data_IF_468195667405
#
_entry.id   IF_468195667405
#
_cell.length_a   1.000
_cell.length_b   1.000
_cell.length_c   1.000
_cell.angle_alpha   90.00
_cell.angle_beta   90.00
_cell.angle_gamma   90.00
#
_symmetry.space_group_name_H-M   'P 1'
#
loop_
_entity.id
_entity.type
_entity.pdbx_description
1 polymer ?
#
# COMPACT_ATOMS: atom_id res chain seq x y z
N UNK A 1 -10.52 12.78 3.60
CA UNK A 1 -8.85 11.56 3.50
C UNK A 1 -8.90 10.65 4.27
N UNK A 2 -9.30 9.81 4.80
CA UNK A 2 -8.99 8.48 4.76
C UNK A 2 -9.82 7.85 3.97
N UNK A 3 -10.35 7.73 3.03
CA UNK A 3 -10.99 7.14 1.98
C UNK A 3 -10.16 7.41 0.49
N UNK A 4 -9.84 9.16 0.75
CA UNK A 4 -9.23 8.93 -0.53
C UNK A 4 -7.70 8.58 -0.72
N UNK A 5 -6.64 8.41 0.60
CA UNK A 5 -5.53 8.00 0.68
C UNK A 5 -5.56 6.31 0.34
N UNK A 6 -6.79 5.90 0.43
CA UNK A 6 -6.56 4.44 0.40
C UNK A 6 -7.07 4.05 -1.32
N UNK A 7 -7.59 5.01 -1.89
CA UNK A 7 -7.96 5.07 -2.99
C UNK A 7 -7.01 5.53 -4.00
N UNK A 8 -6.32 6.09 -3.62
CA UNK A 8 -4.35 6.61 -3.95
C UNK A 8 -3.97 5.72 -3.96
N UNK A 9 -3.64 4.80 -3.00
CA UNK A 9 -2.77 3.48 -3.41
C UNK A 9 -3.16 3.04 -3.65
N UNK A 10 -4.09 2.75 -4.05
CA UNK A 10 -4.52 1.29 -4.87
C UNK A 10 -4.48 1.49 -6.21
N UNK A 11 -4.56 3.21 -6.75
CA UNK A 11 -4.36 3.77 -8.25
C UNK A 11 -3.06 3.32 -8.15
N UNK A 12 -2.03 4.12 -7.20
CA UNK A 12 -0.83 4.42 -7.28
C UNK A 12 -0.20 3.04 -7.88
N UNK A 13 -0.74 1.55 -6.64
CA UNK A 13 -0.34 0.04 -7.42
C UNK A 13 -0.36 0.01 -9.03
N UNK A 14 -1.92 0.23 -9.07
CA UNK A 14 -2.02 -0.23 -11.18
C UNK A 14 -1.19 0.60 -11.85
N UNK A 15 -0.96 1.88 -11.39
CA UNK A 15 0.19 2.73 -12.13
C UNK A 15 1.37 2.06 -12.55
N UNK A 16 2.35 1.77 -10.97
CA UNK A 16 3.17 1.24 -11.55
C UNK A 16 3.72 -0.35 -11.72
N UNK A 17 2.52 -0.55 -11.37
CA UNK A 17 2.38 -2.30 -11.95
C UNK A 17 1.85 -2.12 -13.64
N UNK A 18 1.07 -0.95 -14.34
CA UNK A 18 0.90 -1.02 -15.76
C UNK A 18 2.12 -0.09 -16.30
N UNK A 19 2.63 0.35 -15.37
CA UNK A 19 4.24 0.84 -15.89
C UNK A 19 5.26 0.02 -16.29
N UNK A 20 4.94 -0.97 -15.35
CA UNK A 20 6.30 -2.30 -15.43
C UNK A 20 7.64 -2.00 -14.17
N UNK A 21 7.31 -0.64 -13.64
CA UNK A 21 8.28 -0.23 -12.85
C UNK A 21 8.55 -1.33 -11.72
N UNK A 22 7.53 -1.92 -11.18
CA UNK A 22 7.50 -3.22 -10.40
C UNK A 22 7.17 -4.51 -11.23
N UNK A 23 7.61 -5.42 -11.92
CA UNK A 23 7.27 -5.85 -13.02
C UNK A 23 6.46 -7.04 -12.37
N UNK A 24 6.96 -7.47 -11.03
CA UNK A 24 6.31 -8.44 -10.08
C UNK A 24 4.91 -8.42 -9.70
N UNK A 25 4.50 -6.95 -9.96
CA UNK A 25 3.28 -7.06 -9.17
C UNK A 25 2.05 -7.26 -10.11
N UNK A 26 0.56 -8.01 -9.39
CA UNK A 26 -0.11 -8.49 -10.00
C UNK A 26 -1.35 -7.78 -9.62
N UNK A 27 -2.64 -7.76 -10.19
CA UNK A 27 -3.65 -7.09 -10.72
C UNK A 27 -4.60 -7.10 -8.84
N UNK A 28 -4.54 -7.83 -8.13
CA UNK A 28 -5.16 -7.99 -6.70
C UNK A 28 -4.57 -7.41 -5.93
N UNK A 29 -5.13 -6.22 -5.38
CA UNK A 29 -4.51 -5.57 -3.91
C UNK A 29 -5.65 -4.46 -3.25
N UNK A 30 -5.40 -4.68 -2.00
CA UNK A 30 -6.19 -3.83 -1.05
C UNK A 30 -5.27 -3.12 0.03
N UNK A 31 -6.02 -1.97 0.32
CA UNK A 31 -5.52 -0.91 1.16
C UNK A 31 -6.65 -1.07 2.16
N UNK A 32 -5.74 -0.37 3.58
CA UNK A 32 -6.51 0.34 4.93
C UNK A 32 -5.24 1.63 5.11
N UNK A 33 -6.11 2.42 5.71
CA UNK A 33 -5.26 3.83 6.12
C UNK A 33 -6.02 4.35 7.22
N UNK A 34 -5.48 4.05 8.42
CA UNK A 34 -5.54 4.52 9.88
C UNK A 34 -5.38 6.02 9.98
N UNK A 35 -5.58 6.77 10.52
CA UNK A 35 -5.54 8.58 10.36
C UNK A 35 -5.78 8.67 11.92
N UNK A 36 -4.94 9.80 12.63
CA UNK A 36 -5.21 9.84 13.58
C UNK A 36 -6.01 11.63 13.54
N UNK A 37 -6.42 11.61 14.31
CA UNK A 37 -7.60 13.13 14.05
C UNK A 37 -7.16 13.42 15.98
N UNK A 38 -7.32 15.40 15.64
CA UNK A 38 -7.45 15.88 16.87
C UNK A 38 -8.33 16.60 16.57
N UNK A 39 -9.90 16.67 16.87
CA UNK A 39 -11.70 16.62 16.83
C UNK A 39 -11.69 15.78 15.49
N UNK A 40 -12.07 17.15 15.10
CA UNK A 40 -12.02 16.53 13.14
C UNK A 40 -10.88 17.13 12.68
N UNK A 41 -10.10 17.65 13.01
CA UNK A 41 -8.73 17.84 11.79
C UNK A 41 -7.97 16.45 12.29
N UNK A 42 -7.61 15.87 10.99
CA UNK A 42 -6.37 14.56 11.19
C UNK A 42 -5.16 15.49 11.04
N UNK A 43 -4.73 14.67 11.55
CA UNK A 43 -2.96 15.12 12.34
C UNK A 43 -1.99 14.57 11.75
N UNK A 44 -2.10 13.25 12.10
CA UNK A 44 -0.99 11.96 11.45
C UNK A 44 -1.57 10.77 10.42
N UNK A 45 -0.48 10.36 10.33
CA UNK A 45 -0.55 8.87 9.49
C UNK A 45 -0.40 7.91 10.85
N UNK A 46 -1.15 7.14 11.32
CA UNK A 46 -0.83 5.69 12.11
C UNK A 46 -0.38 4.43 11.57
N UNK A 47 -1.49 4.21 10.74
CA UNK A 47 -0.84 3.00 10.29
C UNK A 47 -1.74 2.92 8.40
N UNK A 48 -0.74 2.60 7.64
CA UNK A 48 -1.00 1.74 6.60
C UNK A 48 -0.83 0.53 6.12
N UNK A 49 -2.10 -0.24 5.51
CA UNK A 49 -2.05 -1.72 5.07
C UNK A 49 -2.46 -1.90 3.33
N UNK A 50 -0.88 -2.24 3.25
CA UNK A 50 -0.75 -2.71 1.77
C UNK A 50 -0.72 -3.84 1.31
N UNK A 51 -1.61 -4.83 0.89
CA UNK A 51 -1.70 -6.06 0.62
C UNK A 51 -2.14 -6.14 -0.98
N UNK A 52 -0.96 -6.69 -1.44
CA UNK A 52 -0.56 -6.39 -3.41
C UNK A 52 -0.57 -7.90 -3.36
N UNK A 53 -1.11 -8.44 -4.34
CA UNK A 53 -0.61 -9.84 -5.03
C UNK A 53 0.56 -9.59 -6.28
N UNK A 54 1.46 -10.40 -6.02
CA UNK A 54 3.05 -10.99 -6.30
C UNK A 54 3.34 -12.46 -7.41
N UNK A 55 4.46 -12.29 -7.89
CA UNK A 55 5.07 -13.30 -8.57
C UNK A 55 5.47 -14.18 -7.65
N UNK A 56 5.37 -15.30 -7.31
CA UNK A 56 5.98 -16.34 -7.08
C UNK A 56 7.90 -16.27 -6.45
N UNK A 57 8.25 -16.13 -7.76
CA UNK A 57 9.71 -15.58 -7.41
C UNK A 57 9.86 -14.55 -6.35
N UNK A 58 9.21 -13.43 -6.74
CA UNK A 58 10.07 -12.31 -5.62
C UNK A 58 10.15 -11.89 -3.64
N UNK A 59 10.73 -12.04 -3.24
CA UNK A 59 10.99 -11.93 -2.33
C UNK A 59 9.92 -11.09 -1.27
N UNK A 60 9.57 -11.28 -0.09
CA UNK A 60 8.99 -10.39 0.61
C UNK A 60 9.50 -9.03 1.49
N UNK A 61 11.15 -9.50 1.38
CA UNK A 61 11.94 -8.06 1.39
C UNK A 61 11.73 -7.35 0.32
N UNK A 62 11.48 -7.58 -0.42
CA UNK A 62 12.14 -6.62 -1.98
C UNK A 62 10.43 -6.43 -2.42
N UNK A 63 9.51 -7.00 -2.23
CA UNK A 63 8.01 -6.82 -1.88
C UNK A 63 7.68 -5.59 -0.95
N UNK A 64 8.22 -5.72 0.27
CA UNK A 64 7.70 -4.87 1.84
C UNK A 64 8.38 -3.40 1.00
N UNK A 65 9.97 -3.44 0.57
CA UNK A 65 10.33 -2.11 0.13
C UNK A 65 9.87 -1.13 -1.10
N UNK A 66 9.95 -2.05 -2.64
CA UNK A 66 8.80 -1.80 -3.14
C UNK A 66 7.83 -1.06 -3.05
N UNK A 67 6.90 -1.60 -2.26
CA UNK A 67 5.73 -0.89 -2.09
C UNK A 67 5.85 0.24 -1.59
N UNK A 68 6.62 0.21 -0.17
CA UNK A 68 6.96 1.43 0.78
C UNK A 68 7.39 3.01 -0.51
N UNK A 69 8.72 2.35 -0.79
CA UNK A 69 9.30 3.16 -1.84
C UNK A 69 8.37 3.55 -2.89
N UNK A 70 7.86 3.04 -3.50
CA UNK A 70 7.18 3.40 -4.94
C UNK A 70 6.16 3.47 -5.02
N UNK A 71 4.91 2.78 -4.01
CA UNK A 71 3.61 3.06 -3.57
C UNK A 71 3.13 3.89 -2.67
N UNK A 72 3.84 4.06 -1.62
CA UNK A 72 3.26 4.13 -0.43
C UNK A 72 3.58 5.64 -0.18
N UNK A 73 5.31 6.05 -0.35
CA UNK A 73 5.84 7.35 -0.18
C UNK A 73 5.26 8.27 -0.80
N UNK A 74 5.12 8.34 -2.38
CA UNK A 74 4.90 9.21 -3.14
C UNK A 74 3.36 9.29 -2.65
N UNK A 75 2.48 8.61 -2.12
CA UNK A 75 1.21 8.84 -1.57
C UNK A 75 0.88 9.89 -0.61
N UNK A 76 2.11 9.53 0.27
CA UNK A 76 2.32 10.35 1.06
C UNK A 76 1.56 11.83 1.39
N UNK A 77 1.04 12.38 2.34
CA UNK A 77 0.21 13.58 2.43
C UNK A 77 1.66 15.00 2.80
N UNK A 78 2.13 15.66 2.70
CA UNK A 78 3.22 16.58 2.90
C UNK A 78 2.74 17.50 4.22
N UNK A 79 1.11 17.68 4.73
CA UNK A 79 0.81 18.39 5.92
C UNK A 79 0.41 17.24 6.94
N UNK A 80 0.50 15.95 6.96
CA UNK A 80 0.30 15.76 7.92
C UNK A 80 1.45 14.91 8.60
N UNK A 81 1.33 15.05 10.00
CA UNK A 81 2.70 13.76 10.28
C UNK A 81 3.33 12.81 10.06
N UNK A 82 4.29 12.11 9.10
CA UNK A 82 4.40 10.82 8.44
C UNK A 82 5.42 10.15 9.55
N UNK A 83 6.08 10.56 10.64
CA UNK A 83 7.18 10.33 11.03
C UNK A 83 7.20 8.94 11.79
N UNK A 84 5.78 8.55 12.70
CA UNK A 84 5.83 6.93 13.50
C UNK A 84 4.72 6.11 12.48
N UNK A 85 4.58 6.42 10.95
CA UNK A 85 3.66 5.56 10.67
C UNK A 85 4.31 3.92 10.48
N UNK A 86 3.17 3.24 11.01
CA UNK A 86 3.87 1.32 11.23
C UNK A 86 3.07 0.82 9.15
N UNK A 87 4.31 0.70 8.79
CA UNK A 87 4.19 -0.21 7.27
C UNK A 87 3.41 -1.52 7.38
N UNK A 88 2.62 -2.04 7.38
CA UNK A 88 2.28 -3.58 7.33
C UNK A 88 1.99 -3.64 5.48
N UNK A 89 3.02 -4.20 4.82
CA UNK A 89 2.78 -4.46 3.66
C UNK A 89 2.65 -6.02 3.56
N UNK A 90 1.34 -6.87 3.09
CA UNK A 90 1.42 -8.40 2.93
C UNK A 90 1.54 -9.09 4.24
N UNK A 91 0.96 -8.55 5.48
CA UNK A 91 0.79 -8.90 6.97
C UNK A 91 0.88 -10.17 7.09
N UNK A 92 -0.18 -11.09 6.10
CA UNK A 92 -0.27 -12.28 6.19
C UNK A 92 0.60 -13.37 5.02
N UNK A 93 1.47 -12.56 4.81
CA UNK A 93 2.48 -13.27 4.21
C UNK A 93 2.59 -13.36 2.50
N UNK A 94 2.75 -14.35 2.01
CA UNK A 94 2.70 -14.66 0.56
C UNK A 94 1.57 -14.12 -0.23
N UNK A 95 1.27 -13.48 -0.67
CA UNK A 95 -0.03 -13.07 -1.94
C UNK A 95 0.30 -13.49 -3.26
N UNK A 96 0.33 -15.17 -3.52
CA UNK A 96 0.91 -14.76 -5.00
C UNK A 96 -1.19 -15.71 -5.76
N UNK A 97 -1.97 -15.84 -5.09
CA UNK A 97 -3.27 -16.73 -5.54
C UNK A 97 -3.96 -15.35 -5.25
N UNK A 98 -4.78 -14.74 -6.26
CA UNK A 98 -5.79 -13.65 -6.01
C UNK A 98 -6.63 -13.58 -7.08
N UNK A 99 -7.74 -12.65 -7.17
CA UNK A 99 -8.92 -12.25 -7.99
C UNK A 99 -9.54 -13.70 -7.98
N UNK A 100 -10.39 -13.93 -9.19
CA UNK A 100 -11.86 -14.93 -8.94
C UNK A 100 -11.21 -15.89 -7.74
N UNK A 101 -10.05 -16.50 -8.08
CA UNK A 101 -9.32 -17.67 -7.74
C UNK A 101 -9.23 -17.39 -6.29
N UNK A 102 -8.65 -16.69 -5.96
CA UNK A 102 -8.53 -16.41 -4.15
C UNK A 102 -9.48 -15.84 -3.47
N UNK A 103 -10.76 -15.38 -3.91
CA UNK A 103 -12.51 -14.87 -3.77
C UNK A 103 -13.58 -15.66 -4.23
#
# INVERSE_FOLDING_TARGET
LPIQLAHHLTKRQAEVRKAGQLGWLRPDVKSQVSVRYEGLRPVALDTIVLSTQHDEAVSQATVREGVIEEIIKPVLPAHLDTSGIRFLVNPTGRFVVGGPAGD
#
